data_IF_365253688713
#
_entry.id   IF_365253688713
#
_cell.length_a   1.000
_cell.length_b   1.000
_cell.length_c   1.000
_cell.angle_alpha   90.00
_cell.angle_beta   90.00
_cell.angle_gamma   90.00
#
_symmetry.space_group_name_H-M   'P 1'
#
loop_
_entity.id
_entity.type
_entity.pdbx_description
1 polymer ?
#
# COMPACT_ATOMS: atom_id res chain seq x y z
N UNK A 1 -10.30 4.89 8.00
CA UNK A 1 -9.49 3.95 6.85
C UNK A 1 -8.40 3.82 7.78
N UNK A 2 -7.52 2.67 7.51
CA UNK A 2 -6.07 2.44 7.64
C UNK A 2 -5.52 1.89 6.89
N UNK A 3 -3.97 2.60 6.36
CA UNK A 3 -3.67 1.71 4.89
C UNK A 3 -2.26 1.05 5.68
N UNK A 4 -1.61 -0.27 5.82
CA UNK A 4 -0.28 -0.41 5.76
C UNK A 4 0.40 -0.19 5.09
N UNK A 5 2.22 -0.04 5.17
CA UNK A 5 2.36 0.49 4.06
C UNK A 5 4.20 -0.41 4.19
N UNK A 6 4.70 -1.02 3.51
CA UNK A 6 5.99 -2.15 3.62
C UNK A 6 7.04 -1.10 4.54
N UNK A 7 8.25 -1.39 4.48
CA UNK A 7 9.78 -0.64 4.66
C UNK A 7 9.88 -0.39 3.15
N UNK A 8 11.14 0.79 3.44
CA UNK A 8 11.53 1.54 2.14
C UNK A 8 12.70 1.34 2.09
N UNK A 9 13.90 0.41 1.10
CA UNK A 9 15.12 -0.26 0.75
C UNK A 9 16.01 0.05 1.83
N UNK A 10 16.33 1.41 2.19
CA UNK A 10 17.13 1.96 3.27
C UNK A 10 16.80 1.51 4.43
N UNK A 11 15.37 0.60 4.89
CA UNK A 11 15.17 0.25 6.13
C UNK A 11 15.61 -1.51 6.36
N UNK A 12 16.10 -1.76 5.42
CA UNK A 12 16.15 -3.89 4.86
C UNK A 12 17.65 -3.66 4.77
N UNK A 13 18.44 -2.89 4.01
CA UNK A 13 19.85 -3.23 3.86
C UNK A 13 20.17 -4.55 4.25
N UNK A 14 20.59 -4.75 5.81
CA UNK A 14 20.97 -5.69 6.37
C UNK A 14 19.92 -6.67 6.37
N UNK A 15 18.84 -6.87 6.19
CA UNK A 15 17.90 -7.61 7.05
C UNK A 15 17.41 -8.60 5.06
N UNK A 16 18.04 -9.60 5.08
CA UNK A 16 17.76 -10.36 4.15
C UNK A 16 16.11 -10.93 4.25
N UNK A 17 15.68 -11.29 3.22
CA UNK A 17 13.93 -11.52 2.96
C UNK A 17 13.05 -10.78 3.55
N UNK A 18 13.09 -9.45 3.61
CA UNK A 18 12.53 -8.54 4.02
C UNK A 18 12.23 -7.92 2.65
N UNK A 19 10.64 -7.79 2.63
CA UNK A 19 9.87 -6.85 1.28
C UNK A 19 10.07 -5.83 1.35
N UNK A 20 10.20 -4.72 0.84
CA UNK A 20 10.65 -3.22 0.79
C UNK A 20 9.76 -3.07 -0.93
N UNK A 21 9.62 -1.33 -0.67
CA UNK A 21 8.85 -0.56 -1.89
C UNK A 21 9.60 0.65 -1.72
N UNK A 22 10.03 1.54 -2.81
CA UNK A 22 10.38 2.61 -3.09
C UNK A 22 9.45 3.63 -2.40
N UNK A 23 9.92 4.85 -1.74
CA UNK A 23 9.32 5.80 -0.69
C UNK A 23 8.26 6.58 -2.06
N UNK A 24 8.83 6.78 -3.21
CA UNK A 24 7.86 7.50 -4.34
C UNK A 24 6.90 6.75 -4.66
N UNK A 25 7.29 5.37 -4.61
CA UNK A 25 5.72 4.35 -5.33
C UNK A 25 4.67 3.91 -3.95
N UNK A 26 5.47 4.42 -2.60
CA UNK A 26 4.23 4.16 -1.74
C UNK A 26 3.68 5.77 -1.60
N UNK A 27 4.34 7.12 -1.94
CA UNK A 27 3.53 8.32 -1.61
C UNK A 27 2.72 8.43 -2.93
N UNK A 28 3.49 7.73 -4.43
CA UNK A 28 2.12 7.72 -5.24
C UNK A 28 0.92 6.81 -5.38
N UNK A 29 0.70 5.83 -4.22
CA UNK A 29 -0.15 4.94 -3.92
C UNK A 29 -1.03 5.13 -3.01
N UNK A 30 -0.37 6.22 -1.97
CA UNK A 30 -0.88 6.79 -0.79
C UNK A 30 -2.08 8.03 -1.36
N UNK A 31 -1.78 8.49 -2.66
CA UNK A 31 -2.23 9.51 -3.04
C UNK A 31 -3.31 9.17 -3.94
N UNK A 32 -3.34 8.55 -4.48
CA UNK A 32 -4.52 7.32 -5.79
C UNK A 32 -5.39 6.92 -4.72
N UNK A 33 -4.65 6.41 -3.48
CA UNK A 33 -5.99 6.13 -2.71
C UNK A 33 -6.46 6.98 -1.98
N UNK A 34 -6.08 8.01 -1.41
CA UNK A 34 -7.16 9.06 -0.53
C UNK A 34 -8.10 9.96 -1.64
N UNK A 35 -7.45 9.84 -3.42
CA UNK A 35 -8.20 10.79 -4.55
C UNK A 35 -8.77 9.86 -4.51
N UNK A 36 -9.40 8.83 -4.62
CA UNK A 36 -10.26 7.65 -5.04
C UNK A 36 -11.35 7.92 -3.27
N UNK A 37 -11.01 7.59 -2.35
CA UNK A 37 -11.91 7.74 -1.25
C UNK A 37 -12.36 9.10 -1.21
N UNK A 38 -11.82 10.25 -1.89
CA UNK A 38 -12.59 11.13 -2.02
C UNK A 38 -13.70 11.48 -3.13
N UNK A 39 -13.77 10.84 -4.11
CA UNK A 39 -14.03 10.51 -5.34
C UNK A 39 -15.30 9.63 -5.40
N UNK A 40 -15.06 8.31 -4.47
CA UNK A 40 -16.05 7.52 -4.55
C UNK A 40 -16.78 7.33 -3.11
N UNK A 41 -17.90 7.39 -3.17
CA UNK A 41 -19.02 7.40 -2.10
C UNK A 41 -19.36 5.80 -1.72
N UNK A 42 -18.98 4.94 -2.99
CA UNK A 42 -19.23 3.79 -2.90
C UNK A 42 -18.54 2.88 -3.31
N UNK A 43 -18.21 2.18 -2.45
CA UNK A 43 -16.64 0.80 -2.72
C UNK A 43 -17.44 -0.22 -4.14
N UNK A 44 -16.35 -0.81 -4.93
CA UNK A 44 -16.15 -1.81 -5.61
C UNK A 44 -16.70 -2.79 -4.98
N UNK A 45 -17.51 -4.16 -5.47
CA UNK A 45 -18.25 -4.93 -5.37
C UNK A 45 -17.06 -6.09 -5.71
N UNK A 46 -15.78 -6.49 -4.66
CA UNK A 46 -15.18 -7.60 -5.46
C UNK A 46 -14.19 -8.02 -4.20
N UNK A 47 -14.00 -9.79 -4.54
CA UNK A 47 -13.65 -9.97 -3.48
C UNK A 47 -12.05 -10.22 -3.29
N UNK A 48 -11.27 -9.76 -2.59
CA UNK A 48 -9.73 -9.67 -2.37
C UNK A 48 -8.87 -11.21 -1.19
N UNK A 49 -9.69 -11.16 -0.59
CA UNK A 49 -9.17 -12.14 0.75
C UNK A 49 -8.96 -13.40 -0.06
N UNK A 50 -7.89 -13.72 0.48
CA UNK A 50 -6.97 -15.43 0.09
C UNK A 50 -7.28 -15.70 1.94
N UNK A 51 -8.04 -17.49 1.58
CA UNK A 51 -7.64 -18.41 2.89
C UNK A 51 -6.10 -19.01 3.44
N UNK A 52 -5.75 -18.97 2.10
CA UNK A 52 -4.26 -19.80 2.51
C UNK A 52 -3.25 -19.13 3.31
#
# INVERSE_FOLDING_TARGET
GFIHIPFIPEQVIDKKDRPSMSLELIVKGLTVAIETAIKYDEDIREIGGEIH
#
